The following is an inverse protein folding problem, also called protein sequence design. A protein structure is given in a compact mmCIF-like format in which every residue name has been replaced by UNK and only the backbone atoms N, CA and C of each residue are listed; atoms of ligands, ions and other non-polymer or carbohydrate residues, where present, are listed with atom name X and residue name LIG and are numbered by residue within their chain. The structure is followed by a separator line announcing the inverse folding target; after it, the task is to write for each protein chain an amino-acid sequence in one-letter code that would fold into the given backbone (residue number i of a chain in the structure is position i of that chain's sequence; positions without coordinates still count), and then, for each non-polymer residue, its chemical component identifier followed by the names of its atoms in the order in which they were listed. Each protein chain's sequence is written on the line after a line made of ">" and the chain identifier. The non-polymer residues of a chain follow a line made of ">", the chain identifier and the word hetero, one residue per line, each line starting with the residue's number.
data_IF_488769942877
#
_entry.id   IF_488769942877
#
_cell.length_a   1.000
_cell.length_b   1.000
_cell.length_c   1.000
_cell.angle_alpha   90.00
_cell.angle_beta   90.00
_cell.angle_gamma   90.00
#
_symmetry.space_group_name_H-M   'P 1'
#
loop_
_entity.id
_entity.type
_entity.pdbx_description
1 polymer ?
#
# COMPACT_ATOMS: atom_id res chain seq x y z
N UNK A 1 -15.12 28.96 15.41
CA UNK A 1 -15.47 28.37 14.17
C UNK A 1 -15.42 27.39 15.09
N UNK A 2 -16.86 26.39 15.73
CA UNK A 2 -16.95 25.47 17.11
C UNK A 2 -16.76 24.54 15.36
N UNK A 3 -15.84 23.78 15.74
CA UNK A 3 -16.29 22.20 14.57
C UNK A 3 -16.42 21.39 15.63
N UNK A 4 -17.38 20.34 15.99
CA UNK A 4 -17.66 19.45 16.22
C UNK A 4 -17.22 18.17 16.00
N UNK A 5 -16.27 17.49 16.22
CA UNK A 5 -15.14 16.32 15.75
C UNK A 5 -16.16 15.12 15.71
N UNK A 6 -16.94 14.83 14.27
CA UNK A 6 -17.74 13.55 13.99
C UNK A 6 -16.65 12.58 13.66
N UNK A 7 -17.41 11.36 13.95
CA UNK A 7 -16.86 10.03 13.47
C UNK A 7 -17.52 9.09 12.54
N UNK A 8 -17.74 8.93 11.18
CA UNK A 8 -18.88 7.70 10.74
C UNK A 8 -19.06 6.30 11.33
N UNK A 9 -20.78 6.21 11.57
CA UNK A 9 -21.47 4.92 12.36
C UNK A 9 -20.18 3.79 12.08
N UNK A 10 -19.95 3.60 11.19
CA UNK A 10 -19.80 2.17 10.87
C UNK A 10 -18.04 2.05 11.46
N UNK A 11 -17.25 3.28 11.33
CA UNK A 11 -15.75 3.60 12.09
C UNK A 11 -16.20 2.77 13.47
N UNK A 12 -17.16 3.87 14.05
CA UNK A 12 -17.16 3.64 15.71
C UNK A 12 -17.43 2.13 15.68
N UNK A 13 -18.63 1.43 15.07
CA UNK A 13 -18.96 0.03 15.24
C UNK A 13 -18.11 -0.83 15.02
N UNK A 14 -17.11 -0.63 13.59
CA UNK A 14 -16.78 -1.97 13.43
C UNK A 14 -14.74 -1.91 13.33
N UNK A 15 -14.23 -0.81 14.41
CA UNK A 15 -13.36 -0.34 14.49
C UNK A 15 -12.22 0.01 12.61
N UNK A 16 -13.10 -0.24 12.08
CA UNK A 16 -12.33 0.07 10.71
C UNK A 16 -12.45 1.39 10.11
N UNK A 17 -11.34 1.92 10.06
CA UNK A 17 -10.74 3.22 9.77
C UNK A 17 -11.62 3.65 8.28
N UNK A 18 -12.34 4.64 7.79
CA UNK A 18 -12.89 5.13 6.79
C UNK A 18 -11.96 5.95 6.25
N UNK A 19 -11.77 5.85 4.98
CA UNK A 19 -10.53 6.24 4.17
C UNK A 19 -11.12 6.35 2.72
N UNK A 20 -10.86 7.34 2.15
CA UNK A 20 -11.30 7.38 0.27
C UNK A 20 -10.08 6.80 -0.28
N UNK A 21 -8.92 6.47 0.53
CA UNK A 21 -7.91 6.35 -0.19
C UNK A 21 -7.63 4.33 -0.24
N UNK A 22 -7.82 4.23 -1.33
CA UNK A 22 -8.17 2.40 -1.85
C UNK A 22 -6.78 1.92 -1.88
N UNK A 23 -6.11 1.04 -0.36
CA UNK A 23 -5.14 0.89 -0.33
C UNK A 23 -5.27 -0.76 -0.45
N UNK A 24 -3.83 -1.53 -0.89
CA UNK A 24 -3.70 -3.14 -0.20
C UNK A 24 -4.61 -3.99 -1.02
N UNK A 25 -4.47 -4.17 -2.31
CA UNK A 25 -4.93 -5.05 -3.26
C UNK A 25 -3.25 -5.87 -3.67
N UNK A 26 -2.18 -5.45 -3.66
CA UNK A 26 -1.14 -6.14 -3.88
C UNK A 26 -0.31 -6.10 -2.65
N UNK A 27 -0.60 -6.62 -1.42
CA UNK A 27 0.31 -6.25 -0.19
C UNK A 27 1.75 -6.83 -0.60
N UNK A 28 2.69 -5.95 0.30
CA UNK A 28 4.20 -6.54 0.30
C UNK A 28 4.13 -7.81 1.65
N UNK A 29 4.64 -9.02 1.42
CA UNK A 29 5.47 -10.34 2.23
C UNK A 29 6.38 -10.50 2.65
N UNK A 30 6.60 -10.84 3.65
CA UNK A 30 8.37 -11.84 3.67
C UNK A 30 8.04 -13.13 2.12
N UNK A 31 6.80 -14.00 1.82
CA UNK A 31 6.43 -14.61 1.19
C UNK A 31 5.37 -14.87 0.51
N UNK A 32 5.69 -15.36 -0.17
CA UNK A 32 3.80 -15.78 -1.05
C UNK A 32 2.97 -16.18 -0.08
N UNK A 33 2.60 -16.38 1.09
CA UNK A 33 2.08 -16.88 1.79
C UNK A 33 1.26 -15.75 2.46
N UNK A 34 2.52 -14.77 2.85
CA UNK A 34 2.02 -13.61 3.59
C UNK A 34 2.00 -12.45 2.78
N UNK A 35 1.97 -12.50 1.15
CA UNK A 35 1.81 -11.06 0.22
C UNK A 35 1.19 -11.30 -0.95
N UNK A 36 1.45 -10.54 -2.23
CA UNK A 36 1.52 -10.39 -3.21
C UNK A 36 2.85 -10.16 -4.12
N UNK A 37 3.23 -9.36 -3.16
CA UNK A 37 5.15 -9.07 -3.93
C UNK A 37 5.38 -8.96 -2.58
N UNK A 38 6.98 -9.02 -3.31
CA UNK A 38 7.93 -8.49 -2.45
C UNK A 38 8.57 -7.35 -1.69
N UNK A 39 9.19 -7.27 -0.80
CA UNK A 39 9.73 -6.03 -0.07
C UNK A 39 10.01 -4.91 -1.52
N UNK A 40 10.51 -5.70 -2.79
CA UNK A 40 11.03 -5.42 -4.71
C UNK A 40 9.63 -4.80 -4.70
N UNK A 41 8.74 -5.27 -4.84
CA UNK A 41 7.86 -4.96 -5.59
C UNK A 41 7.24 -6.11 -6.56
N UNK A 42 8.17 -7.25 -6.55
CA UNK A 42 8.36 -7.83 -7.58
C UNK A 42 7.09 -9.64 -7.06
N UNK A 43 6.13 -9.64 -7.92
CA UNK A 43 5.34 -10.65 -7.78
C UNK A 43 6.12 -12.18 -7.18
N UNK A 44 5.80 -12.50 -6.45
CA UNK A 44 5.89 -14.25 -6.19
C UNK A 44 4.99 -15.03 -7.20
N UNK A 45 6.36 -15.98 -7.66
CA UNK A 45 5.95 -17.09 -9.01
C UNK A 45 5.96 -15.96 -10.25
N UNK A 46 6.46 -14.83 -10.24
CA UNK A 46 5.74 -14.28 -11.95
C UNK A 46 7.18 -13.27 -11.87
N UNK A 47 8.46 -14.13 -12.60
CA UNK A 47 9.62 -13.51 -12.47
C UNK A 47 9.57 -12.26 -13.59
N UNK A 48 9.97 -11.06 -13.04
CA UNK A 48 9.91 -9.82 -13.76
C UNK A 48 9.01 -8.71 -14.21
N UNK A 49 7.94 -9.29 -13.34
CA UNK A 49 6.72 -9.00 -13.08
C UNK A 49 6.21 -8.06 -11.71
N UNK A 50 6.43 -6.89 -12.07
CA UNK A 50 6.51 -5.61 -10.44
C UNK A 50 5.21 -4.64 -10.62
N UNK A 51 4.81 -4.78 -9.15
CA UNK A 51 3.78 -3.39 -9.12
C UNK A 51 4.67 -2.71 -7.96
N UNK A 52 4.32 -1.02 -8.06
CA UNK A 52 4.47 -0.29 -7.85
C UNK A 52 3.50 1.17 -7.39
N UNK A 53 2.78 0.85 -7.20
CA UNK A 53 1.21 1.71 -6.51
C UNK A 53 0.85 1.92 -5.71
N UNK A 54 0.08 2.19 -5.21
CA UNK A 54 -1.13 1.99 -3.48
C UNK A 54 -1.20 0.85 -3.42
N UNK A 55 -1.44 -0.12 -4.26
CA UNK A 55 -1.71 -1.77 -3.77
C UNK A 55 -0.79 -2.55 -2.99
N UNK A 56 0.17 -2.28 -3.25
CA UNK A 56 1.77 -2.39 -2.20
C UNK A 56 1.71 -2.24 -0.89
N UNK A 57 0.86 -1.07 -0.70
CA UNK A 57 0.51 -0.44 0.68
C UNK A 57 -0.09 -1.32 1.84
N UNK A 58 0.55 -2.30 2.96
CA UNK A 58 -0.24 -3.10 3.86
C UNK A 58 -1.44 -2.71 4.28
N UNK A 59 -1.52 -1.53 4.68
CA UNK A 59 -2.60 -0.74 5.85
C UNK A 59 -2.37 0.20 5.62
N UNK A 60 -3.89 0.82 5.82
CA UNK A 60 -4.47 2.46 5.93
C UNK A 60 -3.42 2.75 6.95
N UNK A 61 -2.45 4.36 6.46
CA UNK A 61 -2.07 5.10 7.21
C UNK A 61 -2.36 5.93 8.57
N UNK A 62 -3.48 6.00 8.03
CA UNK A 62 -4.63 7.37 8.83
C UNK A 62 -4.16 8.53 8.29
N UNK A 63 -3.12 8.53 7.39
CA UNK A 63 -2.87 9.90 6.86
C UNK A 63 -2.88 9.52 5.01
N UNK A 64 -2.43 11.24 4.41
CA UNK A 64 -2.53 11.25 3.07
C UNK A 64 -1.30 10.08 2.42
N UNK A 65 -1.75 8.59 1.69
CA UNK A 65 -0.89 8.10 1.17
C UNK A 65 0.08 8.50 0.07
N UNK A 66 0.00 9.44 -0.44
CA UNK A 66 0.58 9.76 -1.60
C UNK A 66 1.78 10.02 -1.47
N UNK A 67 2.28 10.72 -0.66
CA UNK A 67 4.12 10.75 -0.17
C UNK A 67 4.22 9.20 -0.34
N UNK A 68 4.10 8.33 0.18
CA UNK A 68 4.43 6.61 0.78
C UNK A 68 4.41 5.90 -0.34
N UNK A 69 3.32 6.25 -1.37
CA UNK A 69 3.42 5.86 -2.63
C UNK A 69 4.51 5.69 -3.42
N UNK A 70 4.72 7.23 -3.76
CA UNK A 70 5.81 8.09 -4.53
C UNK A 70 7.43 7.50 -3.65
N UNK A 71 7.36 7.14 -2.39
CA UNK A 71 9.19 6.95 -2.27
C UNK A 71 8.83 5.46 -2.32
N UNK A 72 7.39 4.68 -2.16
CA UNK A 72 7.56 2.76 -2.47
C UNK A 72 8.23 2.73 -3.60
N UNK A 73 7.53 3.60 -4.93
CA UNK A 73 7.31 3.34 -6.01
C UNK A 73 8.82 3.41 -6.69
N UNK A 74 9.75 4.68 -5.75
CA UNK A 74 10.78 5.10 -6.23
C UNK A 74 11.80 4.19 -5.51
N UNK A 75 11.78 3.26 -4.64
CA UNK A 75 12.60 2.13 -3.88
C UNK A 75 12.25 0.84 -4.56
N UNK A 76 10.98 0.48 -5.29
CA UNK A 76 10.92 -0.34 -5.92
C UNK A 76 11.74 -0.44 -7.76
N UNK A 77 11.33 1.01 -7.77
CA UNK A 77 12.41 1.31 -9.21
C UNK A 77 13.93 1.14 -9.19
N UNK A 78 14.16 1.84 -7.85
CA UNK A 78 15.67 1.41 -8.00
C UNK A 78 16.50 -0.03 -7.33
N UNK A 79 15.33 -0.94 -7.51
CA UNK A 79 15.84 -2.47 -7.38
C UNK A 79 15.64 -2.92 -8.55
N UNK A 80 15.26 -2.29 -9.85
CA UNK A 80 14.82 -2.83 -11.18
C UNK A 80 16.47 -2.44 -11.88
N UNK A 81 16.68 -3.68 -12.32
CA UNK A 81 18.25 -3.82 -13.25
C UNK A 81 18.20 -2.97 -14.29
N UNK A 82 19.48 -2.36 -14.99
CA UNK A 82 19.47 -1.43 -16.08
C UNK A 82 19.00 -2.07 -17.36
N UNK A 83 18.64 -1.50 -18.25
CA UNK A 83 18.12 -2.60 -19.53
C UNK A 83 19.29 -2.50 -20.52
N UNK A 84 20.01 -3.96 -20.36
CA UNK A 84 21.25 -4.04 -21.52
C UNK A 84 20.95 -3.69 -22.43
#
# INVERSE_FOLDING_TARGET
>A
MEGIPLSSFPEVLLNMSTTAHILGGCCMGDSQTTGVVSNKGELFNYPNLYVADGSVVSANLGVNPSLTIAALSEHIMSNIPDKN
#
